data_IF_831484522783
#
_entry.id   IF_831484522783
#
_cell.length_a   1.000
_cell.length_b   1.000
_cell.length_c   1.000
_cell.angle_alpha   90.00
_cell.angle_beta   90.00
_cell.angle_gamma   90.00
#
_symmetry.space_group_name_H-M   'P 1'
#
loop_
_entity.id
_entity.type
_entity.pdbx_description
1 polymer ?
#
# COMPACT_ATOMS: atom_id res chain seq x y z
N UNK A 1 -4.57 -16.46 -9.60
CA UNK A 1 -5.87 -16.19 -10.24
C UNK A 1 -5.71 -14.69 -10.09
N UNK A 2 -6.20 -13.66 -11.09
CA UNK A 2 -5.86 -12.28 -10.85
C UNK A 2 -7.11 -11.97 -10.27
N UNK A 3 -7.44 -11.24 -9.45
CA UNK A 3 -8.88 -10.29 -9.30
C UNK A 3 -9.35 -9.09 -9.56
N UNK A 4 -9.78 -8.54 -10.37
CA UNK A 4 -10.10 -6.92 -10.91
C UNK A 4 -11.19 -7.00 -10.15
N UNK A 5 -10.57 -5.77 -9.15
CA UNK A 5 -11.69 -4.62 -8.43
C UNK A 5 -11.87 -3.61 -9.18
N UNK A 6 -13.39 -3.52 -9.19
CA UNK A 6 -14.08 -2.77 -10.06
C UNK A 6 -13.76 -1.15 -8.85
N UNK A 7 -14.08 0.39 -9.30
CA UNK A 7 -14.09 1.26 -8.81
C UNK A 7 -14.96 1.05 -7.51
N UNK A 8 -14.91 1.49 -6.47
CA UNK A 8 -15.94 1.32 -5.33
C UNK A 8 -15.76 -0.41 -4.39
N UNK A 9 -15.47 -1.29 -5.43
CA UNK A 9 -15.42 -2.67 -4.73
C UNK A 9 -14.79 -2.75 -3.46
N UNK A 10 -15.06 -3.28 -2.73
CA UNK A 10 -14.69 -4.08 -1.40
C UNK A 10 -14.38 -5.45 -1.85
N UNK A 11 -12.87 -6.16 -1.51
CA UNK A 11 -12.43 -7.25 -1.64
C UNK A 11 -12.69 -7.74 0.46
N UNK A 12 -13.38 -8.99 0.48
CA UNK A 12 -12.51 -9.81 1.67
C UNK A 12 -11.29 -10.30 1.36
N UNK A 13 -10.33 -10.16 2.28
CA UNK A 13 -9.26 -11.01 2.33
C UNK A 13 -9.30 -12.27 2.37
N UNK A 14 -9.82 -12.11 4.22
CA UNK A 14 -10.50 -13.72 4.80
C UNK A 14 -11.10 -14.54 3.93
N UNK A 15 -11.86 -13.97 3.11
CA UNK A 15 -12.63 -15.00 1.92
C UNK A 15 -11.99 -15.26 1.10
N UNK A 16 -11.15 -15.13 0.59
CA UNK A 16 -10.22 -15.22 -0.38
C UNK A 16 -9.39 -16.32 0.18
N UNK A 17 -8.73 -15.56 1.07
CA UNK A 17 -7.44 -16.53 1.79
C UNK A 17 -7.75 -16.90 3.21
N UNK A 18 -8.30 -17.57 4.23
CA UNK A 18 -8.34 -17.13 5.72
C UNK A 18 -6.94 -17.60 6.20
N UNK A 19 -6.17 -18.32 5.71
CA UNK A 19 -4.41 -18.47 5.84
C UNK A 19 -3.47 -17.36 6.06
N UNK A 20 -4.00 -16.32 5.24
CA UNK A 20 -3.42 -14.92 4.66
C UNK A 20 -2.45 -14.58 6.28
N UNK A 21 -0.99 -14.37 5.62
CA UNK A 21 -0.26 -14.17 6.70
C UNK A 21 0.79 -13.05 6.33
N UNK A 22 0.86 -12.55 5.08
CA UNK A 22 1.67 -11.33 4.40
C UNK A 22 0.57 -11.15 3.13
N UNK A 23 0.54 -9.82 2.82
CA UNK A 23 -0.02 -8.99 1.78
C UNK A 23 1.31 -8.00 0.99
N UNK A 24 1.41 -8.14 0.07
CA UNK A 24 2.29 -7.53 -0.72
C UNK A 24 1.22 -6.68 -2.23
N UNK A 25 1.47 -5.27 -1.18
CA UNK A 25 0.78 -4.36 -1.92
C UNK A 25 1.84 -3.44 -3.25
N UNK A 26 1.48 -3.77 -4.45
CA UNK A 26 2.35 -2.66 -5.50
C UNK A 26 1.35 -2.15 -6.11
N UNK A 27 1.95 -0.87 -5.95
CA UNK A 27 1.39 0.55 -6.92
C UNK A 27 1.85 0.95 -8.28
N UNK A 28 1.87 0.51 -9.64
CA UNK A 28 3.00 0.89 -10.84
C UNK A 28 1.94 1.91 -11.45
N UNK A 29 2.64 2.74 -12.53
CA UNK A 29 1.71 3.66 -13.30
C UNK A 29 2.76 4.22 -14.37
N UNK A 30 2.21 4.46 -15.06
CA UNK A 30 3.28 5.21 -16.77
C UNK A 30 3.45 6.14 -16.19
N UNK A 31 4.39 6.82 -16.35
CA UNK A 31 5.41 8.05 -16.66
C UNK A 31 4.41 8.78 -17.66
N UNK A 32 4.33 10.19 -17.16
CA UNK A 32 4.11 10.84 -17.95
C UNK A 32 4.90 11.19 -19.16
N UNK A 33 4.06 10.82 -20.48
CA UNK A 33 4.74 10.77 -21.68
C UNK A 33 4.69 12.18 -22.75
N UNK A 34 4.16 13.66 -21.70
CA UNK A 34 4.51 14.87 -22.55
C UNK A 34 5.07 15.99 -21.20
N UNK A 35 5.18 17.08 -21.53
CA UNK A 35 6.45 17.89 -21.37
C UNK A 35 5.81 18.58 -20.11
N UNK A 36 5.88 18.71 -18.86
CA UNK A 36 5.09 18.86 -17.67
C UNK A 36 5.28 18.86 -16.43
N UNK A 37 4.50 18.47 -15.02
CA UNK A 37 5.04 17.93 -13.94
C UNK A 37 4.51 16.68 -13.96
N UNK A 38 5.52 15.66 -13.47
CA UNK A 38 5.48 14.36 -13.08
C UNK A 38 4.66 13.91 -12.35
N UNK A 39 3.72 12.27 -12.69
CA UNK A 39 2.71 11.82 -11.94
C UNK A 39 3.44 11.61 -10.82
N UNK A 40 2.88 11.99 -9.35
CA UNK A 40 3.54 11.53 -8.34
C UNK A 40 2.31 11.21 -7.87
N UNK A 41 2.26 9.31 -7.69
CA UNK A 41 1.13 8.61 -6.85
C UNK A 41 2.20 8.24 -5.95
N UNK A 42 1.14 8.62 -4.62
CA UNK A 42 1.69 8.21 -3.52
C UNK A 42 1.01 6.83 -3.23
N UNK A 43 1.13 5.71 -2.30
CA UNK A 43 0.65 4.80 -1.65
C UNK A 43 0.39 4.96 -0.41
N UNK A 44 -0.10 4.96 0.36
CA UNK A 44 -0.39 4.87 1.56
C UNK A 44 -1.26 4.09 3.07
N UNK A 45 -1.21 3.44 3.89
CA UNK A 45 -1.53 2.50 4.87
C UNK A 45 -2.15 3.35 5.83
N UNK A 46 -3.15 3.34 6.56
CA UNK A 46 -3.58 3.65 7.88
C UNK A 46 -4.05 2.32 8.58
N UNK A 47 -3.15 2.22 9.78
CA UNK A 47 -3.56 1.02 10.72
C UNK A 47 -4.99 1.50 11.65
N UNK A 48 -5.85 0.72 11.34
CA UNK A 48 -7.17 1.45 12.56
C UNK A 48 -7.25 0.47 13.71
N UNK A 49 -7.36 1.25 14.47
CA UNK A 49 -7.87 0.47 16.08
C UNK A 49 -9.21 0.10 15.72
N UNK A 50 -9.69 -1.44 16.73
CA UNK A 50 -10.71 -1.84 16.71
C UNK A 50 -12.13 -0.51 16.83
N UNK A 51 -11.65 0.29 16.80
CA UNK A 51 -12.57 1.89 16.69
C UNK A 51 -12.81 2.50 15.76
N UNK A 52 -12.21 2.11 14.49
CA UNK A 52 -12.01 2.54 13.43
C UNK A 52 -11.37 3.96 13.00
N UNK A 53 -10.60 4.28 14.04
CA UNK A 53 -9.40 5.21 14.35
C UNK A 53 -7.84 5.24 14.20
N UNK A 54 -7.30 5.59 13.69
CA UNK A 54 -6.29 5.29 13.92
C UNK A 54 -5.00 5.68 15.06
N UNK A 55 -4.37 5.05 16.04
CA UNK A 55 -3.98 4.76 17.48
C UNK A 55 -3.06 6.21 17.55
N UNK A 56 -2.47 6.38 16.03
CA UNK A 56 -1.33 7.52 16.90
C UNK A 56 -0.43 7.80 15.29
N UNK A 57 -0.02 8.90 15.04
CA UNK A 57 0.45 9.62 13.49
C UNK A 57 1.34 8.19 13.04
N UNK A 58 2.33 7.49 14.11
CA UNK A 58 2.72 6.64 13.65
C UNK A 58 2.14 5.05 12.94
N UNK A 59 1.04 5.26 12.94
CA UNK A 59 -0.40 4.10 12.81
C UNK A 59 -0.07 4.73 11.10
N UNK A 60 0.50 6.04 10.26
CA UNK A 60 0.04 6.38 9.15
C UNK A 60 1.16 5.83 8.02
N UNK A 61 1.45 4.85 7.51
CA UNK A 61 2.29 4.60 6.78
C UNK A 61 2.62 5.16 5.15
N UNK A 62 3.76 5.64 5.04
CA UNK A 62 3.72 6.66 3.88
C UNK A 62 4.85 6.96 3.42
N UNK A 63 5.45 7.83 2.49
CA UNK A 63 7.02 7.86 2.13
C UNK A 63 7.81 8.34 3.14
N UNK A 64 7.02 8.99 3.78
CA UNK A 64 7.85 9.60 5.00
C UNK A 64 7.71 8.56 6.45
N UNK A 65 7.34 7.76 6.42
CA UNK A 65 7.19 6.99 7.74
C UNK A 65 7.05 5.72 6.99
N UNK A 66 8.50 4.73 6.85
CA UNK A 66 8.47 3.46 5.68
C UNK A 66 8.62 2.41 7.13
N UNK A 67 7.74 2.55 8.07
CA UNK A 67 7.83 1.40 8.89
C UNK A 67 6.53 1.28 10.24
N UNK A 68 5.26 1.10 10.34
CA UNK A 68 4.71 0.84 11.01
C UNK A 68 5.10 0.64 12.49
N UNK A 69 4.98 1.40 13.76
CA UNK A 69 5.60 1.08 15.21
C UNK A 69 5.36 -0.14 15.54
N UNK A 70 4.33 -1.36 15.15
CA UNK A 70 4.04 -2.56 15.23
C UNK A 70 5.67 -3.45 14.34
N UNK A 71 5.89 -3.00 13.51
CA UNK A 71 6.43 -3.80 11.95
C UNK A 71 5.58 -4.47 11.66
N UNK A 72 4.42 -4.08 11.26
CA UNK A 72 3.21 -5.02 10.76
C UNK A 72 3.26 -4.45 9.12
N UNK A 73 4.34 -3.38 8.63
CA UNK A 73 3.64 -2.70 7.68
C UNK A 73 4.72 -1.83 7.28
N UNK A 74 5.81 -1.99 5.88
CA UNK A 74 6.69 -1.78 5.50
C UNK A 74 6.77 -0.90 3.72
N UNK A 75 6.86 -0.09 4.15
CA UNK A 75 6.94 0.82 2.82
C UNK A 75 8.32 0.59 2.13
N UNK A 76 8.56 0.18 1.04
CA UNK A 76 9.75 -0.14 -0.02
C UNK A 76 10.23 0.85 0.05
N UNK A 77 9.90 2.34 -0.47
CA UNK A 77 10.46 3.41 -1.19
C UNK A 77 9.43 4.10 -2.19
N UNK A 78 9.93 5.85 -1.88
CA UNK A 78 8.77 6.34 -3.23
C UNK A 78 9.31 7.03 -3.93
N UNK A 79 8.36 6.34 -5.22
CA UNK A 79 8.73 6.30 -6.80
C UNK A 79 8.12 8.03 -7.30
N UNK A 80 8.51 8.81 -7.62
CA UNK A 80 7.93 10.17 -7.46
C UNK A 80 7.47 10.34 -9.29
N UNK A 81 8.41 9.32 -10.19
CA UNK A 81 7.89 9.49 -11.43
C UNK A 81 7.32 8.35 -12.28
N UNK A 82 7.51 7.37 -11.86
CA UNK A 82 6.64 5.87 -12.17
C UNK A 82 7.87 5.82 -13.36
N UNK A 83 8.67 5.81 -12.92
CA UNK A 83 9.88 5.32 -13.93
C UNK A 83 10.77 4.36 -13.93
N UNK A 84 9.90 2.83 -14.16
CA UNK A 84 9.79 1.64 -14.39
C UNK A 84 9.61 0.77 -14.82
N UNK A 85 9.80 -0.53 -14.87
CA UNK A 85 9.38 -1.41 -15.37
C UNK A 85 8.44 -2.04 -14.54
N UNK A 86 7.59 -2.29 -13.79
CA UNK A 86 6.72 -3.25 -12.47
C UNK A 86 5.74 -2.21 -11.96
N UNK A 87 5.89 -3.09 -10.31
CA UNK A 87 5.58 -2.29 -9.44
C UNK A 87 6.79 -0.86 -8.65
N UNK A 88 5.94 0.29 -8.70
CA UNK A 88 6.72 1.55 -8.92
C UNK A 88 7.30 1.61 -7.08
N UNK A 89 6.19 1.58 -6.58
CA UNK A 89 5.90 1.66 -5.06
C UNK A 89 5.28 0.19 -4.29
N UNK A 90 5.85 -0.58 -3.39
CA UNK A 90 5.40 -2.05 -2.74
C UNK A 90 5.17 -1.24 -0.83
N UNK A 91 4.17 -1.80 -0.43
CA UNK A 91 4.00 -1.95 0.69
C UNK A 91 4.27 -3.32 1.11
N UNK A 92 4.80 -3.56 1.94
CA UNK A 92 4.73 -5.19 2.20
C UNK A 92 3.89 -5.22 4.15
N UNK A 93 2.48 -5.66 4.22
CA UNK A 93 2.21 -5.85 5.41
C UNK A 93 1.90 -7.96 5.79
N UNK A 94 2.57 -7.57 7.20
CA UNK A 94 2.51 -8.87 8.01
C UNK A 94 1.47 -9.08 8.85
N UNK A 95 0.36 -9.26 8.61
CA UNK A 95 -0.75 -9.73 9.01
C UNK A 95 -0.72 -10.36 10.43
N UNK A 96 0.50 -11.02 10.97
CA UNK A 96 0.87 -12.29 11.85
C UNK A 96 1.01 -11.21 13.28
N UNK A 97 1.46 -9.72 12.46
CA UNK A 97 1.92 -8.85 13.55
C UNK A 97 0.66 -7.52 14.12
N UNK A 98 -0.62 -8.07 13.86
CA UNK A 98 -1.35 -6.44 13.77
C UNK A 98 -2.03 -7.18 14.60
#
# INVERSE_FOLDING_TARGET
>A
MALTLQKGGNLSLSKTDPTLTSVLIGLGWDPRATDGQEFDLDASAFLLSANGKVRSEADFIFYNQLKSADGSVEHTGDNRTGAGDGDDEVLKVDLTRV
#
